data_IF_952209381468
#
_entry.id   IF_952209381468
#
_cell.length_a   1.000
_cell.length_b   1.000
_cell.length_c   1.000
_cell.angle_alpha   90.00
_cell.angle_beta   90.00
_cell.angle_gamma   90.00
#
_symmetry.space_group_name_H-M   'P 1'
#
loop_
_entity.id
_entity.type
_entity.pdbx_description
1 polymer ?
#
# COMPACT_ATOMS: atom_id res chain seq x y z
N UNK A 1 7.30 12.91 2.83
CA UNK A 1 7.73 12.07 4.43
C UNK A 1 6.94 10.52 4.71
N UNK A 2 5.84 10.62 3.64
CA UNK A 2 4.87 9.20 3.58
C UNK A 2 4.25 8.77 4.42
N UNK A 3 4.04 7.16 4.72
CA UNK A 3 3.60 6.56 5.30
C UNK A 3 4.01 6.93 7.10
N UNK A 4 5.10 6.90 7.23
CA UNK A 4 6.17 7.21 8.29
C UNK A 4 6.41 8.49 8.78
N UNK A 5 5.31 9.42 8.26
CA UNK A 5 5.43 11.46 8.56
C UNK A 5 5.13 11.09 9.99
N UNK A 6 5.91 12.22 10.49
CA UNK A 6 5.91 12.83 11.51
C UNK A 6 4.75 14.09 12.07
N UNK A 7 4.74 15.18 10.49
CA UNK A 7 4.00 16.00 10.48
C UNK A 7 2.56 15.40 11.08
N UNK A 8 1.94 14.23 10.61
CA UNK A 8 0.48 13.87 10.39
C UNK A 8 -0.12 14.49 11.88
N UNK A 9 0.48 14.49 13.06
CA UNK A 9 -0.09 14.78 14.43
C UNK A 9 -0.21 16.01 14.93
N UNK A 10 0.26 17.33 14.00
CA UNK A 10 0.07 18.78 13.72
C UNK A 10 -0.98 19.03 12.85
N UNK A 11 -1.53 18.45 11.79
CA UNK A 11 -2.06 18.80 10.17
C UNK A 11 -3.06 17.64 10.13
N UNK A 12 -3.24 16.91 10.84
CA UNK A 12 -4.41 16.10 10.32
C UNK A 12 -4.68 15.35 11.86
N UNK A 13 -5.99 14.64 12.25
CA UNK A 13 -6.52 13.81 13.20
C UNK A 13 -6.46 12.48 12.93
N UNK A 14 -4.59 11.67 12.95
CA UNK A 14 -4.22 10.48 12.15
C UNK A 14 -5.13 9.49 13.38
N UNK A 15 -6.07 8.56 12.69
CA UNK A 15 -6.35 7.27 12.94
C UNK A 15 -6.34 6.43 12.48
N UNK A 16 -4.63 5.85 12.69
CA UNK A 16 -4.22 5.05 11.96
C UNK A 16 -4.50 3.43 12.36
N UNK A 17 -4.61 2.65 11.97
CA UNK A 17 -5.00 1.04 11.55
C UNK A 17 -3.55 0.66 11.50
N UNK A 18 -3.22 -1.00 11.70
CA UNK A 18 -2.47 -1.42 11.08
C UNK A 18 -3.34 -3.05 11.24
N UNK A 19 -4.04 -3.55 9.86
CA UNK A 19 -4.86 -4.61 10.24
C UNK A 19 -3.74 -6.06 9.64
N UNK A 20 -2.99 -5.79 9.10
CA UNK A 20 -1.41 -6.83 8.45
C UNK A 20 -0.30 -6.57 8.25
N UNK A 21 0.91 -6.70 7.79
CA UNK A 21 2.09 -6.96 7.64
C UNK A 21 2.05 -7.72 6.10
N UNK A 22 2.58 -6.82 4.96
CA UNK A 22 3.35 -7.79 4.01
C UNK A 22 4.78 -7.92 4.26
N UNK A 23 5.09 -9.34 3.46
CA UNK A 23 6.35 -10.27 3.44
C UNK A 23 6.46 -9.78 2.21
N UNK A 24 7.14 -9.19 1.48
CA UNK A 24 8.02 -9.08 0.30
C UNK A 24 9.11 -9.73 -0.05
N UNK A 25 9.44 -10.23 -1.26
CA UNK A 25 10.34 -11.56 -1.77
C UNK A 25 10.56 -11.02 -3.05
N UNK A 26 11.59 -11.18 -3.62
CA UNK A 26 11.85 -10.55 -5.07
C UNK A 26 12.40 -12.03 -5.55
N UNK A 27 11.77 -12.73 -6.52
CA UNK A 27 11.33 -14.16 -7.28
C UNK A 27 12.35 -13.98 -8.71
N UNK A 28 13.51 -14.62 -8.78
CA UNK A 28 14.35 -15.20 -9.48
C UNK A 28 14.08 -16.35 -10.74
N UNK A 29 14.37 -16.29 -12.08
CA UNK A 29 14.14 -17.76 -13.01
C UNK A 29 12.38 -18.41 -12.77
N UNK A 30 11.67 -17.44 -12.50
CA UNK A 30 10.77 -17.49 -12.73
C UNK A 30 9.57 -16.88 -13.70
N UNK A 31 8.34 -17.66 -14.60
CA UNK A 31 7.68 -16.87 -15.23
C UNK A 31 6.27 -16.95 -14.63
N UNK A 32 5.43 -15.96 -14.73
CA UNK A 32 4.35 -15.70 -14.04
C UNK A 32 3.38 -16.48 -15.52
N UNK A 33 2.46 -17.11 -14.82
CA UNK A 33 1.42 -17.21 -16.31
C UNK A 33 0.68 -16.25 -16.83
N UNK A 34 0.37 -16.32 -18.14
CA UNK A 34 -0.49 -14.90 -18.55
C UNK A 34 1.00 -13.66 -18.65
N UNK A 35 1.73 -13.29 -19.51
CA UNK A 35 2.04 -12.26 -19.49
C UNK A 35 2.04 -10.88 -19.22
N UNK A 36 2.55 -9.97 -18.80
CA UNK A 36 1.51 -8.47 -18.38
C UNK A 36 0.65 -8.43 -17.99
N UNK A 37 0.48 -9.52 -17.12
CA UNK A 37 -1.12 -9.49 -15.89
C UNK A 37 0.01 -9.39 -14.34
N UNK A 38 -0.75 -8.54 -13.52
CA UNK A 38 -0.84 -9.16 -12.38
C UNK A 38 -1.21 -9.98 -11.44
N UNK A 39 -0.79 -11.21 -11.11
CA UNK A 39 -1.67 -11.84 -10.44
C UNK A 39 -2.13 -12.16 -8.85
N UNK A 40 -3.49 -12.52 -8.71
CA UNK A 40 -3.76 -12.56 -6.76
C UNK A 40 -3.97 -14.14 -6.59
N UNK A 41 -3.23 -14.36 -5.87
CA UNK A 41 -3.19 -15.99 -5.43
C UNK A 41 -4.55 -16.12 -4.33
N UNK A 42 -4.98 -16.81 -4.25
CA UNK A 42 -6.24 -16.32 -2.83
C UNK A 42 -5.64 -17.90 -2.04
N UNK A 43 -4.63 -17.66 -1.15
CA UNK A 43 -4.28 -18.66 -0.16
C UNK A 43 -4.90 -17.87 1.31
N UNK A 44 -5.04 -19.00 2.24
CA UNK A 44 -5.25 -19.35 3.72
C UNK A 44 -4.19 -18.75 4.34
N UNK A 45 -4.15 -17.67 5.32
CA UNK A 45 -5.02 -16.86 5.60
C UNK A 45 -5.31 -15.45 4.72
N UNK A 46 -4.35 -15.36 3.70
CA UNK A 46 -4.39 -14.38 3.49
C UNK A 46 -4.08 -14.17 2.02
N UNK A 47 -4.50 -13.03 0.87
CA UNK A 47 -3.88 -13.29 -0.73
C UNK A 47 -2.27 -13.28 -1.04
N UNK A 48 -1.94 -13.41 -2.23
CA UNK A 48 -0.58 -13.41 -2.48
C UNK A 48 -0.58 -12.46 -3.62
N UNK A 49 0.31 -11.11 -3.11
CA UNK A 49 -0.25 -10.79 -4.80
C UNK A 49 1.69 -11.06 -5.68
N UNK A 50 1.42 -11.06 -7.26
CA UNK A 50 2.63 -11.35 -8.12
C UNK A 50 2.77 -10.60 -9.32
N UNK A 51 3.69 -9.90 -9.07
CA UNK A 51 4.14 -9.18 -10.43
C UNK A 51 5.43 -8.92 -10.91
N UNK A 52 5.36 -8.87 -12.40
CA UNK A 52 6.85 -8.82 -12.69
C UNK A 52 7.28 -7.25 -12.37
N UNK A 53 8.30 -6.76 -11.86
CA UNK A 53 9.24 -5.73 -12.33
C UNK A 53 10.31 -5.49 -12.78
N UNK A 54 10.52 -6.53 -13.45
CA UNK A 54 11.58 -6.74 -15.05
C UNK A 54 11.44 -7.75 -15.45
N UNK A 55 12.21 -8.11 -16.54
CA UNK A 55 12.24 -9.18 -17.34
C UNK A 55 12.81 -10.62 -16.81
N UNK A 56 13.18 -10.48 -15.73
CA UNK A 56 13.92 -11.18 -14.99
C UNK A 56 13.58 -11.39 -13.36
N UNK A 57 13.01 -10.65 -13.41
CA UNK A 57 12.43 -10.29 -11.41
C UNK A 57 10.64 -10.61 -11.30
N UNK A 58 10.35 -10.86 -10.40
CA UNK A 58 9.09 -11.27 -10.03
C UNK A 58 9.01 -10.57 -8.66
N UNK A 59 8.27 -9.04 -8.07
CA UNK A 59 7.68 -8.99 -6.80
C UNK A 59 6.58 -10.53 -6.42
N UNK A 60 6.99 -10.61 -5.40
CA UNK A 60 5.81 -11.51 -4.48
C UNK A 60 5.79 -10.87 -3.15
N UNK A 61 4.41 -11.03 -2.75
CA UNK A 61 3.90 -10.06 -1.85
C UNK A 61 3.00 -10.85 -1.09
N UNK A 62 3.64 -11.36 -0.10
CA UNK A 62 2.17 -12.39 0.83
C UNK A 62 2.02 -11.40 1.90
N UNK A 63 0.90 -11.24 1.77
CA UNK A 63 -0.12 -10.94 3.40
C UNK A 63 -0.11 -11.23 4.43
N UNK A 64 0.45 -11.53 5.69
CA UNK A 64 0.16 -11.81 6.85
C UNK A 64 -0.69 -10.99 8.04
N UNK A 65 -1.88 -11.41 8.21
CA UNK A 65 -2.81 -11.10 9.17
C UNK A 65 -2.27 -10.58 10.45
N UNK A 66 -2.68 -9.53 11.05
CA UNK A 66 -2.41 -9.19 12.66
C UNK A 66 -0.97 -8.47 12.68
N UNK A 67 -0.42 -7.88 13.82
CA UNK A 67 0.44 -7.42 14.19
C UNK A 67 1.54 -8.69 14.46
N UNK A 68 1.45 -9.49 14.62
CA UNK A 68 2.78 -10.29 14.89
C UNK A 68 3.33 -11.25 13.98
N UNK A 69 4.63 -11.16 13.08
CA UNK A 69 5.40 -11.60 12.35
C UNK A 69 5.82 -13.08 13.13
N UNK A 70 5.97 -13.64 11.98
CA UNK A 70 7.02 -14.98 12.84
C UNK A 70 8.54 -14.32 12.66
N UNK A 71 9.41 -14.19 13.25
CA UNK A 71 10.56 -13.29 13.68
C UNK A 71 11.19 -14.45 12.21
N UNK A 72 12.09 -13.76 11.52
CA UNK A 72 13.20 -13.58 11.18
C UNK A 72 14.12 -14.43 11.40
N UNK A 73 14.54 -13.87 12.59
CA UNK A 73 16.47 -14.08 13.19
C UNK A 73 16.48 -15.38 13.26
N UNK A 74 15.18 -16.14 13.97
CA UNK A 74 15.15 -17.27 14.21
C UNK A 74 14.42 -18.55 12.84
N UNK A 75 14.61 -17.96 11.86
CA UNK A 75 14.18 -19.15 10.73
C UNK A 75 12.62 -20.00 10.65
N UNK A 76 12.01 -18.92 12.01
CA UNK A 76 10.78 -19.11 11.96
C UNK A 76 9.55 -18.34 10.45
N UNK A 77 9.97 -17.37 9.89
CA UNK A 77 9.63 -16.69 9.20
C UNK A 77 10.08 -17.97 7.52
N UNK A 78 11.12 -18.12 7.65
CA UNK A 78 11.40 -18.90 6.53
C UNK A 78 10.51 -19.98 6.49
N UNK A 79 10.23 -21.15 7.58
CA UNK A 79 9.43 -22.19 8.09
C UNK A 79 7.82 -21.83 7.83
N UNK A 80 7.34 -20.82 8.23
CA UNK A 80 6.47 -20.36 7.92
C UNK A 80 5.68 -20.23 5.95
N UNK A 81 7.24 -19.64 5.71
CA UNK A 81 6.85 -19.62 4.04
C UNK A 81 6.97 -20.94 3.34
N UNK A 82 7.80 -21.68 3.83
CA UNK A 82 7.80 -22.79 3.30
C UNK A 82 6.89 -23.47 3.15
N UNK A 83 6.42 -23.74 4.58
CA UNK A 83 5.13 -24.61 5.00
C UNK A 83 3.99 -24.60 4.97
N UNK A 84 3.37 -22.89 5.46
CA UNK A 84 1.99 -22.68 5.01
C UNK A 84 1.77 -21.88 3.62
N UNK A 85 2.89 -20.89 3.02
CA UNK A 85 2.76 -20.53 2.01
C UNK A 85 2.86 -20.98 0.36
N UNK A 86 4.01 -21.52 0.16
CA UNK A 86 4.68 -22.56 -1.05
C UNK A 86 3.66 -23.35 -1.29
N UNK A 87 3.28 -24.52 -0.46
CA UNK A 87 2.02 -25.21 -0.91
C UNK A 87 0.64 -24.97 -1.94
N UNK A 88 0.69 -23.39 -1.38
CA UNK A 88 -0.85 -22.89 -1.96
C UNK A 88 -0.27 -21.81 -3.14
N UNK A 89 0.67 -21.87 -3.67
CA UNK A 89 1.65 -21.29 -4.85
C UNK A 89 1.55 -22.10 -5.88
N UNK A 90 1.05 -21.30 -7.20
CA UNK A 90 1.17 -22.11 -8.78
C UNK A 90 2.87 -22.79 -8.44
N UNK A 91 2.61 -24.47 -9.47
CA UNK A 91 3.82 -25.28 -9.24
C UNK A 91 4.69 -24.58 -9.96
N UNK A 92 4.55 -23.55 -11.07
CA UNK A 92 5.46 -23.05 -11.77
C UNK A 92 6.15 -21.94 -10.97
N UNK A 93 5.71 -21.78 -9.87
CA UNK A 93 6.31 -20.35 -9.37
C UNK A 93 7.04 -21.12 -7.70
N UNK A 94 6.62 -22.04 -7.44
CA UNK A 94 6.52 -22.65 -6.28
C UNK A 94 8.67 -22.65 -6.03
N UNK A 95 9.52 -23.30 -6.79
CA UNK A 95 10.64 -23.47 -6.90
C UNK A 95 11.44 -22.18 -6.38
N UNK A 96 11.02 -21.28 -7.35
CA UNK A 96 11.72 -19.60 -7.38
C UNK A 96 11.46 -18.88 -6.11
N UNK A 97 10.00 -19.27 -5.76
CA UNK A 97 9.80 -18.66 -4.39
C UNK A 97 10.69 -19.75 -2.94
N UNK A 98 10.79 -20.77 -3.44
CA UNK A 98 11.11 -20.94 -1.88
C UNK A 98 12.90 -20.64 -1.99
N UNK A 99 13.19 -20.79 -3.58
CA UNK A 99 14.90 -20.99 -3.71
C UNK A 99 14.88 -18.85 -3.50
N UNK A 100 13.80 -18.06 -3.18
CA UNK A 100 13.68 -16.73 -2.56
C UNK A 100 14.20 -16.78 -1.16
N UNK A 101 13.43 -17.81 -0.53
CA UNK A 101 13.39 -17.67 0.53
C UNK A 101 14.62 -17.96 0.92
N UNK A 102 15.12 -19.11 0.75
CA UNK A 102 16.74 -19.53 1.49
C UNK A 102 18.02 -18.50 1.19
N UNK A 103 17.73 -18.10 0.27
CA UNK A 103 18.66 -16.42 -0.06
C UNK A 103 18.32 -15.56 1.09
N UNK A 104 17.38 -15.53 1.52
CA UNK A 104 17.15 -15.00 2.78
C UNK A 104 16.87 -12.73 3.18
N UNK A 105 16.70 -12.71 1.75
CA UNK A 105 16.56 -11.20 1.42
C UNK A 105 15.05 -10.83 1.98
N UNK A 106 13.96 -11.39 2.93
CA UNK A 106 12.84 -11.34 2.98
C UNK A 106 12.78 -9.47 3.55
N UNK A 107 11.64 -9.07 3.66
CA UNK A 107 11.50 -7.36 3.91
C UNK A 107 10.72 -7.84 4.14
N UNK A 108 9.81 -7.08 5.71
CA UNK A 108 8.64 -7.03 5.83
C UNK A 108 8.09 -5.32 6.15
N UNK A 109 6.71 -4.93 5.96
CA UNK A 109 6.47 -3.76 6.16
C UNK A 109 4.71 -3.74 6.38
N UNK A 110 4.85 -2.88 7.76
CA UNK A 110 3.52 -2.99 8.68
C UNK A 110 2.48 -2.45 7.33
N UNK A 111 0.86 -2.85 6.66
CA UNK A 111 0.55 -2.05 6.32
C UNK A 111 -0.44 -0.95 7.29
N UNK A 112 -0.34 0.20 6.88
CA UNK A 112 -0.71 1.15 7.31
C UNK A 112 -1.55 1.91 6.98
N UNK A 113 -3.36 1.84 7.43
CA UNK A 113 -4.27 2.30 7.12
C UNK A 113 -4.78 3.73 7.33
N UNK A 114 -5.02 4.74 7.01
CA UNK A 114 -5.34 5.71 7.78
C UNK A 114 -6.32 6.89 6.52
N UNK A 115 -7.58 6.59 7.21
CA UNK A 115 -8.59 7.87 6.22
C UNK A 115 -8.14 9.24 6.65
N UNK A 116 -8.64 10.30 5.55
CA UNK A 116 -8.06 11.26 5.27
C UNK A 116 -9.08 12.26 6.34
N UNK A 117 -8.49 12.91 7.23
CA UNK A 117 -9.02 13.71 8.65
C UNK A 117 -8.35 15.08 8.80
N UNK A 118 -8.77 16.14 7.82
CA UNK A 118 -7.30 17.28 7.83
C UNK A 118 -7.96 18.12 8.56
N UNK A 119 -6.73 18.60 9.57
CA UNK A 119 -6.73 20.01 10.32
C UNK A 119 -6.46 20.93 9.60
N UNK A 120 -7.61 22.07 9.56
CA UNK A 120 -7.00 23.46 8.55
C UNK A 120 -5.90 24.77 9.16
N UNK A 121 -5.01 24.37 8.30
CA UNK A 121 -3.73 25.04 9.12
C UNK A 121 -2.79 25.83 8.12
N UNK A 122 -3.28 27.12 8.32
CA UNK A 122 -2.38 28.34 7.07
C UNK A 122 -1.15 27.98 6.71
N UNK A 123 -1.12 28.15 5.40
CA UNK A 123 0.40 27.58 4.96
C UNK A 123 1.17 26.30 4.89
N UNK A 124 0.12 25.09 5.71
CA UNK A 124 0.49 24.24 5.84
C UNK A 124 -0.17 23.10 4.65
N UNK A 125 0.17 21.68 4.39
CA UNK A 125 -0.57 20.74 3.57
C UNK A 125 -0.19 19.41 3.35
N UNK A 126 -0.75 18.43 3.74
CA UNK A 126 -0.61 16.94 3.51
C UNK A 126 -0.77 16.85 2.69
N UNK A 127 0.20 15.56 1.64
CA UNK A 127 -0.23 14.96 0.88
C UNK A 127 0.22 13.66 0.97
N UNK A 128 -0.25 12.68 -0.12
CA UNK A 128 -0.01 10.95 -0.10
C UNK A 128 -0.51 10.50 0.69
N UNK A 129 0.45 9.00 1.45
CA UNK A 129 0.61 7.82 2.43
C UNK A 129 0.27 9.16 3.64
N UNK A 130 0.97 10.33 3.98
CA UNK A 130 1.18 11.03 5.07
C UNK A 130 -0.03 11.59 5.40
N UNK A 131 -1.15 11.79 4.52
CA UNK A 131 -2.99 12.40 5.03
C UNK A 131 -3.80 11.12 4.18
N UNK A 132 -3.33 10.28 3.70
CA UNK A 132 -4.81 9.07 3.42
C UNK A 132 -3.58 7.89 2.64
N UNK A 133 -3.71 7.09 3.64
CA UNK A 133 -2.98 5.53 3.04
C UNK A 133 -4.31 4.66 3.33
N UNK A 134 -4.28 3.46 2.58
CA UNK A 134 -5.11 2.28 2.25
C UNK A 134 -4.42 0.73 2.23
N UNK A 135 -5.39 0.11 1.91
CA UNK A 135 -4.51 -1.41 1.89
C UNK A 135 -3.96 -1.61 0.85
N UNK A 136 -2.43 -1.34 0.53
CA UNK A 136 -2.09 -1.94 -0.93
C UNK A 136 -2.29 -2.68 -2.15
N UNK A 137 -3.40 -3.81 -1.29
CA UNK A 137 -4.02 -4.72 -2.61
C UNK A 137 -4.21 -4.37 -3.42
N UNK A 138 -4.77 -3.03 -3.89
CA UNK A 138 -5.43 -2.47 -4.83
C UNK A 138 -4.18 -1.84 -5.52
N UNK A 139 -3.16 -1.62 -4.98
CA UNK A 139 -2.09 -0.59 -5.98
C UNK A 139 -2.28 0.79 -5.92
N UNK A 140 -3.54 1.07 -5.38
CA UNK A 140 -3.87 2.43 -5.82
C UNK A 140 -3.66 3.71 -5.22
N UNK A 141 -2.49 3.45 -3.84
CA UNK A 141 -1.94 4.42 -3.47
C UNK A 141 -1.12 5.62 -4.29
N UNK A 142 -0.45 5.50 -5.05
CA UNK A 142 0.10 6.17 -6.22
C UNK A 142 -0.61 7.00 -7.20
N UNK A 143 -2.06 6.49 -7.51
CA UNK A 143 -2.92 7.11 -8.41
C UNK A 143 -3.28 7.77 -7.26
N UNK A 144 -3.76 7.59 -6.37
CA UNK A 144 -4.35 9.08 -5.25
C UNK A 144 -3.16 10.00 -5.56
N UNK A 145 -2.11 9.72 -4.52
CA UNK A 145 -1.08 10.54 -4.71
C UNK A 145 -1.51 11.83 -6.13
N UNK A 146 -0.82 10.80 -7.36
CA UNK A 146 -0.79 11.50 -8.69
C UNK A 146 -2.19 12.47 -8.75
N UNK A 147 -3.06 11.96 -8.53
CA UNK A 147 -4.70 12.58 -8.47
C UNK A 147 -4.67 13.68 -7.96
N UNK A 148 -3.91 13.79 -6.72
CA UNK A 148 -3.85 14.77 -5.78
C UNK A 148 -3.31 15.68 -6.24
N UNK A 149 -1.81 15.25 -7.09
CA UNK A 149 -1.45 16.83 -7.28
C UNK A 149 -1.94 17.89 -8.63
N UNK A 150 -3.10 16.44 -9.46
CA UNK A 150 -3.42 16.86 -10.76
C UNK A 150 -4.32 18.38 -10.10
N UNK A 151 -5.41 17.73 -9.32
CA UNK A 151 -6.46 18.55 -8.31
C UNK A 151 -5.73 20.10 -8.05
N UNK A 152 -4.93 20.11 -6.82
CA UNK A 152 -3.75 21.02 -6.64
C UNK A 152 -3.30 21.79 -7.18
N UNK A 153 -2.50 21.24 -8.85
CA UNK A 153 -2.22 22.15 -9.41
C UNK A 153 -2.98 22.59 -10.01
N UNK A 154 -4.16 22.77 -10.67
CA UNK A 154 -5.42 23.42 -11.46
C UNK A 154 -6.05 24.41 -10.27
N UNK A 155 -5.88 24.68 -8.82
CA UNK A 155 -6.77 24.93 -7.61
C UNK A 155 -5.35 26.44 -7.19
N UNK A 156 -3.79 25.61 -7.40
CA UNK A 156 -3.43 26.97 -7.26
C UNK A 156 -2.52 27.63 -8.30
N UNK A 157 -3.07 27.07 -9.89
CA UNK A 157 -2.61 27.72 -10.93
C UNK A 157 -2.95 29.38 -11.07
N UNK A 158 -4.29 29.77 -10.22
CA UNK A 158 -4.33 31.03 -10.49
C UNK A 158 -3.34 31.80 -9.90
N UNK A 159 -2.91 31.52 -8.46
CA UNK A 159 -2.84 31.87 -8.01
C UNK A 159 -1.23 32.52 -7.68
N UNK A 160 -1.06 34.21 -7.87
CA UNK A 160 0.22 34.56 -7.83
C UNK A 160 1.06 34.74 -6.60
N UNK A 161 0.46 34.78 -5.51
CA UNK A 161 1.48 35.14 -4.07
C UNK A 161 0.67 33.89 -3.20
N UNK A 162 1.90 33.56 -2.87
CA UNK A 162 1.99 32.16 -1.64
C UNK A 162 1.50 32.89 -0.84
N UNK A 163 2.09 34.08 -0.46
CA UNK A 163 2.25 34.82 0.92
C UNK A 163 0.59 34.82 1.30
N UNK A 164 -0.13 34.80 1.00
CA UNK A 164 -1.52 35.49 1.32
C UNK A 164 -1.97 33.68 1.66
N UNK A 165 -1.65 33.42 3.00
CA UNK A 165 -1.93 32.20 3.91
C UNK A 165 -3.91 32.12 3.61
N UNK A 166 -4.01 33.21 4.34
CA UNK A 166 -6.05 33.23 4.15
C UNK A 166 -6.27 32.48 2.94
N UNK A 167 -6.32 33.53 1.80
CA UNK A 167 -6.35 32.87 0.37
C UNK A 167 -5.91 31.96 0.04
N UNK A 168 -5.09 31.63 0.51
CA UNK A 168 -4.58 29.85 0.22
C UNK A 168 -5.33 28.85 0.52
N UNK A 169 -5.68 29.04 2.21
CA UNK A 169 -6.26 28.06 2.64
C UNK A 169 -7.77 27.80 2.06
N UNK A 170 -8.45 28.80 1.48
CA UNK A 170 -9.75 28.35 0.60
C UNK A 170 -9.37 27.79 -0.73
N UNK A 171 -8.48 27.74 -1.23
CA UNK A 171 -8.01 26.84 -2.37
C UNK A 171 -7.83 25.21 -1.74
N UNK A 172 -7.20 25.02 -0.40
CA UNK A 172 -6.97 23.93 -0.23
C UNK A 172 -7.91 23.15 0.52
N UNK A 173 -9.18 24.01 1.24
CA UNK A 173 -10.48 23.29 1.63
C UNK A 173 -11.18 23.02 0.60
N UNK A 174 -11.22 23.82 -0.50
CA UNK A 174 -11.38 23.03 -2.21
C UNK A 174 -11.34 21.59 -2.57
N UNK A 175 -9.29 21.40 -2.33
CA UNK A 175 -8.84 20.56 -2.47
C UNK A 175 -9.18 19.55 -1.50
N UNK A 176 -9.81 19.42 -0.14
CA UNK A 176 -10.31 18.66 0.55
C UNK A 176 -11.20 17.72 -0.20
N UNK A 177 -12.87 18.35 -0.83
CA UNK A 177 -13.80 18.06 -1.16
C UNK A 177 -13.25 17.46 -2.54
N UNK A 178 -12.84 18.53 -3.51
CA UNK A 178 -12.76 17.57 -4.98
C UNK A 178 -11.88 16.56 -5.15
N UNK A 179 -11.02 16.31 -4.10
CA UNK A 179 -10.19 14.61 -4.53
C UNK A 179 -11.33 13.57 -4.02
N UNK A 180 -12.57 13.77 -2.94
CA UNK A 180 -13.25 13.07 -2.38
C UNK A 180 -13.93 11.80 -3.46
N UNK A 181 -14.15 11.84 -4.93
CA UNK A 181 -14.71 11.20 -5.35
C UNK A 181 -13.99 9.97 -5.92
N UNK A 182 -12.22 10.79 -6.32
CA UNK A 182 -11.37 9.35 -6.68
C UNK A 182 -11.14 8.44 -4.94
N UNK A 183 -10.45 9.41 -4.20
CA UNK A 183 -9.80 8.64 -2.96
C UNK A 183 -10.95 7.90 -2.29
N UNK A 184 -11.54 8.29 -1.97
CA UNK A 184 -12.98 7.58 -1.61
C UNK A 184 -13.46 6.38 -2.54
N UNK A 185 -13.69 6.62 -3.33
CA UNK A 185 -13.82 4.98 -4.49
C UNK A 185 -12.11 3.91 -4.02
N UNK A 186 -11.48 4.60 -4.18
CA UNK A 186 -9.67 3.49 -4.38
C UNK A 186 -10.16 2.94 -2.73
N UNK A 187 -10.08 4.12 -1.73
CA UNK A 187 -9.89 3.32 -0.42
C UNK A 187 -10.83 2.39 0.02
N UNK A 188 -12.60 3.00 -0.20
CA UNK A 188 -13.73 2.05 -0.03
C UNK A 188 -13.05 0.61 -0.83
N UNK A 189 -13.04 0.84 -2.07
CA UNK A 189 -12.71 -0.23 -2.67
C UNK A 189 -11.41 -1.19 -2.12
N UNK A 190 -10.18 -1.02 -2.11
CA UNK A 190 -9.18 -1.13 -1.19
C UNK A 190 -9.59 -2.04 0.06
N UNK A 191 -10.10 -1.53 0.88
CA UNK A 191 -11.04 -2.24 2.25
C UNK A 191 -12.24 -3.13 2.26
N UNK A 192 -13.27 -2.84 0.87
CA UNK A 192 -14.21 -4.20 0.96
C UNK A 192 -13.30 -5.15 0.44
N UNK A 193 -12.34 -5.21 -0.24
CA UNK A 193 -11.74 -6.16 -1.29
C UNK A 193 -10.74 -7.06 -0.23
N UNK A 194 -10.02 -6.36 0.46
CA UNK A 194 -9.35 -6.83 1.85
C UNK A 194 -10.30 -7.74 2.81
N UNK A 195 -11.02 -7.00 2.79
CA UNK A 195 -12.04 -7.75 3.86
C UNK A 195 -13.08 -8.85 3.68
N UNK A 196 -13.30 -8.90 2.01
CA UNK A 196 -13.45 -9.99 1.10
C UNK A 196 -12.57 -11.25 1.15
N UNK A 197 -11.30 -10.91 0.85
CA UNK A 197 -10.56 -11.95 0.24
C UNK A 197 -10.38 -12.47 1.92
N UNK A 198 -9.92 -11.84 2.91
CA UNK A 198 -9.57 -12.64 4.37
C UNK A 198 -10.92 -13.10 5.17
N UNK A 199 -12.27 -12.87 4.18
CA UNK A 199 -13.65 -13.75 5.18
C UNK A 199 -13.87 -14.79 4.30
N UNK A 200 -13.38 -15.47 2.89
CA UNK A 200 -13.40 -16.46 2.31
C UNK A 200 -12.65 -17.87 3.07
N UNK A 201 -11.50 -17.31 3.69
CA UNK A 201 -11.06 -18.92 4.40
C UNK A 201 -11.34 -18.70 6.33
#
# INVERSE_FOLDING_TARGET
DGCFSNLRRSLCNPKVDVPSNVVGLVLENCELPFANHGHLVFSDPSPIILYSISSSQVHCLVDVPGQKLPPIANGEMEKYLKTHIAPQLPVEIREAFVAAVEKGNIRTIPVRCMPADPVPTPGALLLGDAFNSRHPLTGGGMTVALSDIVVLRDLLRPIRNFNDKEALSKYIEAFYTLRKPLASTINTFASAMYKFFFSIF
#
